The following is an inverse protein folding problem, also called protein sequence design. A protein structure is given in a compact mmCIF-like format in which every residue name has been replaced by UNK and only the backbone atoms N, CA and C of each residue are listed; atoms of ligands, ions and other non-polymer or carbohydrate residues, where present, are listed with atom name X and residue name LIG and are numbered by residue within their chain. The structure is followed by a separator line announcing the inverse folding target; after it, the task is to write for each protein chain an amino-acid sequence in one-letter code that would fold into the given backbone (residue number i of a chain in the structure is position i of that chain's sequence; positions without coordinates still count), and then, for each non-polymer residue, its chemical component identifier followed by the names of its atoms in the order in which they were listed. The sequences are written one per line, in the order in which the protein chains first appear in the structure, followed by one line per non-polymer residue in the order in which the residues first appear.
data_IF_995182428832
#
_entry.id   IF_995182428832
#
_cell.length_a   1.000
_cell.length_b   1.000
_cell.length_c   1.000
_cell.angle_alpha   90.00
_cell.angle_beta   90.00
_cell.angle_gamma   90.00
#
_symmetry.space_group_name_H-M   'P 1'
#
loop_
_entity.id
_entity.type
_entity.pdbx_description
1 polymer ?
#
# COMPACT_ATOMS: atom_id res chain seq x y z
N UNK A 1 2.47 26.77 -0.87
CA UNK A 1 3.28 25.51 -0.52
C UNK A 1 2.51 24.53 -1.18
N UNK A 2 3.88 23.64 -1.96
CA UNK A 2 3.06 22.48 -2.89
C UNK A 2 3.21 21.23 -1.32
N UNK A 3 2.08 20.61 -1.50
CA UNK A 3 1.80 19.52 -0.55
C UNK A 3 3.10 18.24 -1.30
N UNK A 4 3.53 17.94 -0.64
CA UNK A 4 4.31 16.47 -0.90
C UNK A 4 3.67 15.72 -1.20
N UNK A 5 3.75 14.71 -1.96
CA UNK A 5 3.45 13.34 -2.66
C UNK A 5 3.18 12.60 -1.53
N UNK A 6 2.37 11.88 -1.82
CA UNK A 6 2.10 10.94 0.10
C UNK A 6 3.10 9.92 -0.72
N UNK A 7 3.32 8.95 0.69
CA UNK A 7 3.86 7.53 0.13
C UNK A 7 2.86 6.16 0.40
N UNK A 8 2.65 5.41 -0.43
CA UNK A 8 1.37 5.08 -0.65
C UNK A 8 2.16 3.60 -0.39
N UNK A 9 1.50 2.84 1.01
CA UNK A 9 2.12 1.47 1.09
C UNK A 9 0.77 0.40 0.82
N UNK A 10 1.26 -1.04 0.01
CA UNK A 10 0.08 -1.40 -0.54
C UNK A 10 0.28 -2.92 0.42
N UNK A 11 -1.30 -2.89 1.25
CA UNK A 11 -0.85 -4.26 2.18
C UNK A 11 -2.05 -5.56 1.84
N UNK A 12 -1.77 -6.74 2.40
CA UNK A 12 -2.88 -7.66 2.03
C UNK A 12 -3.06 -7.74 3.65
N UNK A 13 -4.24 -8.80 3.63
CA UNK A 13 -4.87 -9.05 4.54
C UNK A 13 -4.05 -9.96 5.82
N UNK A 14 -2.93 -9.23 5.96
CA UNK A 14 -2.17 -10.20 6.69
C UNK A 14 -2.06 -9.17 8.02
N UNK A 15 -1.40 -9.79 9.06
CA UNK A 15 -0.93 -9.05 10.61
C UNK A 15 0.56 -9.10 10.07
N UNK A 16 1.70 -9.80 9.19
CA UNK A 16 2.90 -9.28 8.97
C UNK A 16 3.18 -7.99 7.80
N UNK A 17 1.75 -7.42 7.69
CA UNK A 17 1.83 -5.98 7.12
C UNK A 17 1.65 -4.94 7.91
N UNK A 18 2.09 -5.48 8.99
CA UNK A 18 2.76 -4.25 10.00
C UNK A 18 3.48 -3.31 9.82
N UNK A 19 4.66 -4.30 9.59
CA UNK A 19 5.48 -3.92 9.10
C UNK A 19 6.10 -2.82 7.96
N UNK A 20 5.12 -2.99 6.69
CA UNK A 20 5.26 -2.42 5.85
C UNK A 20 4.32 -1.35 6.25
N UNK A 21 3.37 -1.61 7.03
CA UNK A 21 2.68 0.13 7.76
C UNK A 21 3.85 0.91 8.17
N UNK A 22 4.79 0.31 9.33
CA UNK A 22 5.44 1.12 9.82
C UNK A 22 6.98 1.74 9.23
N UNK A 23 7.67 0.91 7.93
CA UNK A 23 8.38 1.25 7.60
C UNK A 23 7.54 2.28 6.73
N UNK A 24 6.73 2.18 5.87
CA UNK A 24 6.25 3.53 5.46
C UNK A 24 5.86 4.93 6.09
N UNK A 25 5.60 4.62 7.12
CA UNK A 25 5.52 5.66 8.48
C UNK A 25 6.79 6.41 8.84
N UNK A 26 7.38 5.61 8.72
CA UNK A 26 9.45 6.02 8.79
C UNK A 26 9.48 6.90 7.79
N UNK A 27 9.30 5.92 6.80
CA UNK A 27 9.52 6.71 4.86
C UNK A 27 8.79 8.74 5.18
N UNK A 28 7.53 8.43 5.59
CA UNK A 28 6.89 9.62 5.17
C UNK A 28 7.22 10.49 6.21
N UNK A 29 7.65 10.07 7.40
CA UNK A 29 8.07 11.01 8.66
C UNK A 29 8.84 11.79 8.23
N UNK A 30 10.26 11.14 7.62
CA UNK A 30 11.74 11.65 7.27
C UNK A 30 11.43 12.28 5.90
N UNK A 31 10.68 12.03 5.29
CA UNK A 31 10.15 13.23 4.31
C UNK A 31 9.00 14.42 4.09
N UNK A 32 8.66 14.27 5.57
CA UNK A 32 7.15 15.03 5.59
C UNK A 32 6.58 14.95 4.77
N UNK A 33 6.09 14.34 4.09
CA UNK A 33 5.03 13.69 3.91
C UNK A 33 3.70 12.77 4.31
N UNK A 34 2.62 12.72 3.44
CA UNK A 34 1.43 12.12 4.04
C UNK A 34 1.89 10.40 3.68
N UNK A 35 1.34 9.62 4.50
CA UNK A 35 1.33 8.08 4.31
C UNK A 35 -0.66 7.51 4.12
N UNK A 36 -0.50 6.99 2.72
CA UNK A 36 -1.66 6.42 2.41
C UNK A 36 -1.38 4.95 2.56
N UNK A 37 -2.56 4.10 3.11
CA UNK A 37 -2.08 2.56 3.03
C UNK A 37 -3.27 2.16 2.46
N UNK A 38 -3.08 1.23 1.62
CA UNK A 38 -3.94 0.95 0.27
C UNK A 38 -4.06 -0.76 0.38
N UNK A 39 -5.33 -1.58 0.75
CA UNK A 39 -5.40 -2.77 0.31
C UNK A 39 -6.53 -2.52 -0.82
N UNK A 40 -5.85 -3.83 -1.97
CA UNK A 40 -6.96 -3.84 -2.80
C UNK A 40 -7.84 -5.07 -3.36
N UNK A 41 -9.00 -5.39 -3.07
CA UNK A 41 -9.25 -6.94 -2.74
C UNK A 41 -9.99 -7.10 -4.50
N UNK A 42 -9.64 -8.04 -4.74
CA UNK A 42 -10.80 -8.23 -5.91
C UNK A 42 -12.20 -8.59 -6.06
N UNK A 43 -12.81 -8.07 -6.78
CA UNK A 43 -14.31 -8.45 -6.82
C UNK A 43 -14.65 -9.81 -6.91
N UNK A 44 -13.78 -10.85 -7.39
CA UNK A 44 -14.13 -11.99 -7.48
C UNK A 44 -13.99 -12.80 -6.09
N UNK A 45 -13.55 -12.63 -5.21
CA UNK A 45 -13.00 -12.94 -3.88
C UNK A 45 -14.19 -13.12 -3.01
N UNK A 46 -15.06 -12.26 -3.69
CA UNK A 46 -16.73 -11.92 -2.68
C UNK A 46 -16.20 -11.83 -1.17
N UNK A 47 -17.37 -11.67 -0.40
CA UNK A 47 -17.11 -11.06 0.58
C UNK A 47 -16.56 -11.24 1.97
N UNK A 48 -15.89 -13.04 1.87
CA UNK A 48 -15.44 -13.73 2.60
C UNK A 48 -13.47 -13.54 2.50
N UNK A 49 -13.01 -12.50 2.14
CA UNK A 49 -12.04 -12.33 1.53
C UNK A 49 -11.18 -10.87 2.59
N UNK A 50 -11.71 -10.39 3.14
CA UNK A 50 -11.97 -9.40 4.55
C UNK A 50 -11.39 -10.65 6.04
N UNK A 51 -10.76 -10.63 6.99
CA UNK A 51 -10.39 -10.73 7.85
C UNK A 51 -11.07 -9.98 8.79
N UNK A 52 -11.73 -9.80 9.56
CA UNK A 52 -12.42 -8.19 10.27
C UNK A 52 -11.05 -8.23 11.03
N UNK A 53 -10.71 -8.65 11.90
CA UNK A 53 -10.12 -8.59 13.11
C UNK A 53 -8.35 -8.60 12.51
N UNK A 54 -7.89 -8.73 11.13
CA UNK A 54 -6.79 -8.10 10.47
C UNK A 54 -7.18 -6.89 10.12
N UNK A 55 -8.07 -6.59 9.31
CA UNK A 55 -8.55 -4.82 9.30
C UNK A 55 -8.42 -4.25 10.11
N UNK A 56 -9.25 -4.40 11.05
CA UNK A 56 -9.05 -3.41 12.13
C UNK A 56 -7.71 -3.72 13.02
N UNK A 57 -7.12 -4.87 13.27
CA UNK A 57 -5.43 -4.29 13.44
C UNK A 57 -4.30 -3.17 12.33
N UNK A 58 -4.75 -3.78 11.21
CA UNK A 58 -4.02 -2.73 10.37
C UNK A 58 -4.75 -0.88 10.69
N UNK A 59 -5.79 -1.01 10.50
CA UNK A 59 -6.50 0.31 10.63
C UNK A 59 -6.09 0.97 11.92
N UNK A 60 -6.15 0.11 13.23
CA UNK A 60 -5.30 0.77 14.13
C UNK A 60 -4.00 1.39 14.15
N UNK A 61 -2.75 0.21 13.56
CA UNK A 61 -1.70 0.81 13.21
C UNK A 61 -1.50 2.18 12.09
N UNK A 62 -2.61 2.39 10.82
CA UNK A 62 -2.35 3.17 10.51
C UNK A 62 -2.68 4.32 10.96
N UNK A 63 -4.13 4.26 11.91
CA UNK A 63 -4.12 5.42 13.14
C UNK A 63 -3.28 5.91 13.57
N UNK A 64 -2.38 4.91 14.39
CA UNK A 64 -1.57 5.48 15.06
C UNK A 64 -0.53 6.06 14.39
N UNK A 65 0.03 5.85 12.90
CA UNK A 65 0.87 6.51 12.04
C UNK A 65 0.35 7.90 11.65
N UNK A 66 -0.85 8.26 11.90
CA UNK A 66 -1.44 9.17 11.72
C UNK A 66 -1.95 9.12 9.90
N UNK A 67 -2.23 7.92 9.22
CA UNK A 67 -2.26 7.81 7.87
C UNK A 67 -3.74 7.30 7.52
N UNK A 68 -4.32 7.25 6.29
CA UNK A 68 -5.09 7.11 6.02
C UNK A 68 -5.14 5.65 5.07
N UNK A 69 -6.45 4.83 5.92
CA UNK A 69 -6.03 3.72 5.15
C UNK A 69 -7.52 3.35 4.10
N UNK A 70 -7.19 2.89 3.55
CA UNK A 70 -8.15 2.71 1.98
C UNK A 70 -8.70 1.49 1.39
N UNK A 71 -9.45 0.89 1.65
CA UNK A 71 -9.79 -0.48 1.23
C UNK A 71 -10.74 -0.82 -0.22
N UNK A 72 -10.03 -0.73 -1.33
CA UNK A 72 -10.50 -0.80 -2.81
C UNK A 72 -11.17 -2.41 -2.75
N UNK A 73 -11.74 -2.62 -4.28
CA UNK A 73 -12.76 -2.90 -4.69
C UNK A 73 -12.65 -2.94 -6.09
N UNK A 74 -11.64 -4.15 -6.53
CA UNK A 74 -11.74 -3.82 -8.38
C UNK A 74 -11.75 -5.10 -8.81
N UNK A 75 -11.79 -5.60 -10.01
CA UNK A 75 -11.85 -7.15 -10.82
C UNK A 75 -10.20 -7.44 -11.21
N UNK A 76 -9.60 -5.98 -11.46
CA UNK A 76 -8.13 -6.08 -11.61
C UNK A 76 -7.32 -5.36 -11.20
N UNK A 77 -7.16 -5.87 -9.75
CA UNK A 77 -6.23 -4.95 -8.99
C UNK A 77 -4.99 -4.48 -9.03
N UNK A 78 -4.10 -4.16 -10.20
CA UNK A 78 -2.85 -3.52 -10.55
C UNK A 78 -3.76 -2.00 -11.33
N UNK A 79 -4.86 -2.25 -11.57
CA UNK A 79 -5.44 -1.16 -12.63
C UNK A 79 -5.94 -0.04 -11.52
N UNK A 80 -6.48 -1.10 -10.24
CA UNK A 80 -6.72 0.00 -9.27
C UNK A 80 -5.82 0.85 -8.42
N UNK A 81 -5.10 0.10 -7.88
CA UNK A 81 -3.32 0.38 -7.49
C UNK A 81 -2.75 1.50 -8.43
N UNK A 82 -2.74 1.83 -9.57
CA UNK A 82 -2.38 2.72 -10.59
C UNK A 82 -3.58 3.80 -10.70
N UNK A 83 -4.66 3.79 -10.76
CA UNK A 83 -5.40 4.57 -10.74
C UNK A 83 -5.48 5.65 -9.41
N UNK A 84 -5.60 4.84 -8.77
CA UNK A 84 -5.12 5.23 -6.77
C UNK A 84 -3.97 6.47 -7.02
N UNK A 85 -2.95 5.63 -7.28
CA UNK A 85 -1.45 6.15 -7.48
C UNK A 85 -1.52 7.88 -7.88
N UNK A 86 -2.04 7.72 -8.89
CA UNK A 86 -2.44 9.02 -10.28
C UNK A 86 -3.87 9.86 -9.46
N UNK A 87 -4.34 9.84 -8.68
CA UNK A 87 -5.28 10.18 -8.48
C UNK A 87 -4.78 10.66 -7.07
N UNK A 88 -3.82 10.54 -6.29
CA UNK A 88 -3.49 10.95 -5.26
C UNK A 88 -1.81 11.24 -5.31
N UNK A 89 -1.53 11.55 -6.75
CA UNK A 89 -0.14 11.94 -6.85
C UNK A 89 1.02 11.49 -6.10
N UNK A 90 0.87 10.21 -5.92
CA UNK A 90 1.83 9.13 -5.19
C UNK A 90 2.94 8.94 -6.39
N UNK A 91 4.04 9.65 -5.47
CA UNK A 91 5.63 8.58 -6.04
C UNK A 91 6.60 7.88 -5.62
N UNK A 92 5.72 7.51 -4.28
CA UNK A 92 6.43 6.35 -3.80
C UNK A 92 5.54 5.10 -3.17
N UNK A 93 5.99 4.04 -3.47
CA UNK A 93 4.70 3.01 -3.36
C UNK A 93 5.87 1.61 -2.73
N UNK A 94 5.49 1.28 -1.28
CA UNK A 94 5.98 -0.05 -0.60
C UNK A 94 4.67 -0.41 -0.64
N UNK A 95 5.56 -1.56 -1.04
CA UNK A 95 4.75 -3.32 -0.63
C UNK A 95 5.30 -4.67 -0.36
N UNK A 96 4.99 -5.29 0.24
CA UNK A 96 5.86 -6.71 0.61
C UNK A 96 6.19 -7.38 -0.51
N UNK A 97 6.92 -8.31 0.08
CA UNK A 97 7.50 -9.47 -1.45
C UNK A 97 7.10 -11.29 -1.52
N UNK A 98 6.07 -10.63 -2.04
CA UNK A 98 4.93 -11.99 -2.16
C UNK A 98 5.42 -12.63 -3.56
N UNK A 99 4.45 -13.92 -3.98
CA UNK A 99 4.89 -14.66 -5.16
C UNK A 99 4.80 -13.62 -6.48
N UNK A 100 3.98 -12.42 -6.23
CA UNK A 100 3.98 -11.42 -7.53
C UNK A 100 4.83 -10.47 -7.31
N UNK A 101 5.47 -10.09 -6.69
CA UNK A 101 5.67 -8.84 -6.53
C UNK A 101 6.62 -8.04 -7.21
N UNK A 102 7.38 -8.59 -8.27
CA UNK A 102 8.12 -8.01 -8.81
C UNK A 102 7.32 -7.78 -10.36
N UNK A 103 6.42 -8.54 -10.46
CA UNK A 103 5.48 -8.63 -11.66
C UNK A 103 4.64 -7.48 -11.63
N UNK A 104 3.94 -7.45 -10.08
CA UNK A 104 3.07 -6.14 -10.16
C UNK A 104 4.37 -4.67 -9.77
N UNK A 105 5.12 -4.85 -9.51
CA UNK A 105 5.98 -3.76 -9.34
C UNK A 105 6.59 -3.30 -11.07
N UNK A 106 6.62 -4.04 -11.77
CA UNK A 106 7.43 -3.69 -13.20
C UNK A 106 5.82 -2.97 -13.52
N UNK A 107 4.82 -3.61 -13.83
CA UNK A 107 3.57 -2.56 -13.90
C UNK A 107 3.25 -1.40 -13.21
N UNK A 108 3.14 -1.69 -12.11
CA UNK A 108 3.34 -0.14 -11.48
C UNK A 108 3.97 0.79 -12.53
N UNK A 109 5.82 1.04 -12.37
CA UNK A 109 6.40 1.40 -12.79
C UNK A 109 6.07 1.52 -14.28
N UNK A 110 5.82 0.32 -15.00
CA UNK A 110 5.38 0.87 -16.79
C UNK A 110 4.55 1.58 -16.79
N UNK A 111 3.36 2.24 -15.64
CA UNK A 111 2.35 2.95 -15.61
C UNK A 111 2.36 4.15 -15.23
N UNK A 112 3.01 4.20 -14.29
CA UNK A 112 3.50 5.14 -13.38
C UNK A 112 5.26 6.11 -13.24
N UNK A 113 5.60 6.63 -14.35
CA UNK A 113 6.73 6.75 -15.12
C UNK A 113 7.11 8.27 -13.59
N UNK A 114 8.40 7.65 -12.78
CA UNK A 114 8.61 8.77 -12.27
C UNK A 114 8.59 8.15 -10.55
N UNK A 115 7.53 7.45 -10.83
CA UNK A 115 7.28 6.43 -9.18
C UNK A 115 8.21 5.93 -9.06
N UNK A 116 8.68 5.95 -7.74
CA UNK A 116 9.35 4.47 -6.89
C UNK A 116 8.55 3.21 -6.28
N UNK A 117 9.26 2.32 -6.34
CA UNK A 117 9.06 1.07 -6.32
C UNK A 117 9.39 0.28 -5.14
N UNK A 118 9.10 0.57 -3.82
CA UNK A 118 10.31 -0.54 -3.43
C UNK A 118 9.45 -2.03 -2.40
N UNK A 119 10.22 -2.84 -2.58
CA UNK A 119 10.08 -4.19 -2.15
C UNK A 119 10.47 -4.51 -0.80
N UNK A 120 9.46 -4.73 0.41
CA UNK A 120 10.07 -5.05 1.56
C UNK A 120 10.12 -6.67 1.68
N UNK A 121 11.34 -7.34 2.09
CA UNK A 121 11.17 -8.40 2.09
C UNK A 121 11.22 -8.75 3.47
N UNK A 122 10.04 -10.02 4.10
CA UNK A 122 10.00 -10.47 5.44
C UNK A 122 11.39 -10.76 5.37
N UNK A 123 11.59 -10.09 6.82
CA UNK A 123 12.92 -10.98 7.47
C UNK A 123 12.81 -12.24 8.88
N UNK A 124 12.79 -13.01 8.73
CA UNK A 124 12.53 -14.22 9.66
C UNK A 124 13.88 -14.08 10.96
N UNK A 125 13.56 -13.19 11.87
CA UNK A 125 13.75 -13.35 13.02
C UNK A 125 13.23 -13.80 13.89
#
# INVERSE_FOLDING_TARGET
MEEKSPVMVLVSMQKSCARLIRAGADMAMKQGCPLKIVHVRSAADGQDGIDAQVLNYLYALANEAGAEMCVLTAEVAVTAMVDYAKENSVKRIIMGAGENAEGIAKTLTGFLPGVQVLIVEETHG
#
